data_IF_657631433542
#
_entry.id   IF_657631433542
#
_cell.length_a   1.000
_cell.length_b   1.000
_cell.length_c   1.000
_cell.angle_alpha   90.00
_cell.angle_beta   90.00
_cell.angle_gamma   90.00
#
_symmetry.space_group_name_H-M   'P 1'
#
loop_
_entity.id
_entity.type
_entity.pdbx_description
1 polymer ?
#
# COMPACT_ATOMS: atom_id res chain seq x y z
N UNK A 1 -41.29 9.47 -38.38
CA UNK A 1 -40.56 9.03 -38.14
C UNK A 1 -38.92 9.75 -37.77
N UNK A 2 -38.35 10.21 -36.06
CA UNK A 2 -37.82 10.99 -36.19
C UNK A 2 -36.22 9.51 -35.58
N UNK A 3 -35.63 9.69 -35.82
CA UNK A 3 -34.02 9.10 -35.32
C UNK A 3 -34.03 8.94 -33.70
N UNK A 4 -34.27 8.59 -33.05
CA UNK A 4 -33.68 7.96 -31.59
C UNK A 4 -32.51 8.02 -31.42
N UNK A 5 -31.30 9.35 -30.79
CA UNK A 5 -30.38 9.77 -30.64
C UNK A 5 -30.15 8.29 -29.12
N UNK A 6 -29.12 7.18 -29.69
CA UNK A 6 -28.15 6.57 -28.58
C UNK A 6 -27.75 7.51 -27.95
N UNK A 7 -27.84 7.92 -26.26
CA UNK A 7 -27.54 8.16 -25.33
C UNK A 7 -26.13 7.21 -25.18
N UNK A 8 -24.85 7.82 -25.52
CA UNK A 8 -23.75 7.40 -24.79
C UNK A 8 -23.68 6.97 -23.24
N UNK A 9 -23.81 5.88 -22.84
CA UNK A 9 -23.61 5.49 -21.70
C UNK A 9 -22.04 6.27 -21.11
N UNK A 10 -21.74 7.40 -20.47
CA UNK A 10 -20.70 7.20 -20.21
C UNK A 10 -20.38 6.54 -18.89
N UNK A 11 -19.26 5.38 -19.46
CA UNK A 11 -18.85 4.45 -18.22
C UNK A 11 -17.87 5.39 -16.90
N UNK A 12 -18.59 5.77 -16.32
CA UNK A 12 -17.89 6.08 -14.66
C UNK A 12 -16.80 5.55 -14.63
N UNK A 13 -15.40 5.07 -14.85
CA UNK A 13 -14.35 4.39 -14.18
C UNK A 13 -14.52 4.89 -12.78
N UNK A 14 -14.56 4.09 -11.92
CA UNK A 14 -14.24 4.38 -10.22
C UNK A 14 -13.26 3.06 -10.40
N UNK A 15 -11.92 4.31 -10.70
CA UNK A 15 -11.21 2.88 -9.91
C UNK A 15 -10.84 3.33 -8.29
N UNK A 16 -11.31 2.19 -8.00
CA UNK A 16 -11.06 2.14 -6.35
C UNK A 16 -8.96 1.60 -6.26
N UNK A 17 -8.33 2.64 -6.44
CA UNK A 17 -7.34 2.93 -6.13
C UNK A 17 -7.05 2.18 -4.49
N UNK A 18 -6.84 1.27 -4.41
CA UNK A 18 -6.54 0.36 -3.47
C UNK A 18 -5.52 0.74 -2.39
N UNK A 19 -5.49 1.35 -1.60
CA UNK A 19 -4.93 2.19 -0.42
C UNK A 19 -3.58 1.23 0.17
N UNK A 20 -2.19 1.98 -0.81
CA UNK A 20 -1.14 1.19 -0.83
C UNK A 20 -0.65 1.12 0.89
N UNK A 21 -0.63 -0.11 1.12
CA UNK A 21 -0.61 -0.33 2.66
C UNK A 21 0.63 0.01 3.08
N UNK A 22 0.91 0.71 3.69
CA UNK A 22 1.98 2.03 4.28
C UNK A 22 1.74 2.10 5.61
N UNK A 23 2.11 1.48 7.21
CA UNK A 23 2.80 1.98 8.16
C UNK A 23 3.33 0.53 8.69
N UNK A 24 4.56 0.53 8.51
CA UNK A 24 4.75 -0.19 9.31
C UNK A 24 5.53 0.15 10.78
N UNK A 25 4.42 -0.97 11.63
CA UNK A 25 5.30 -0.60 13.13
C UNK A 25 7.01 -0.65 13.02
N UNK A 26 7.63 0.13 13.78
CA UNK A 26 9.19 -0.23 14.12
C UNK A 26 9.45 -1.61 14.38
N UNK A 27 10.43 -1.60 14.22
CA UNK A 27 11.11 -2.87 14.82
C UNK A 27 11.24 -2.36 16.11
N UNK A 28 9.84 -2.96 16.91
CA UNK A 28 10.01 -2.93 18.65
C UNK A 28 10.87 -4.74 18.70
N UNK A 29 12.03 -3.68 19.72
CA UNK A 29 13.34 -5.15 20.70
C UNK A 29 11.84 -6.01 20.77
N UNK A 30 11.59 -7.01 19.84
CA UNK A 30 10.91 -8.08 19.99
C UNK A 30 11.36 -9.09 20.87
N UNK A 31 11.04 -9.60 21.96
CA UNK A 31 11.63 -10.43 22.20
C UNK A 31 10.70 -11.85 21.41
N UNK A 32 11.50 -12.15 20.40
CA UNK A 32 11.20 -13.47 19.85
C UNK A 32 11.36 -14.94 20.43
N UNK A 33 11.66 -14.98 21.75
CA UNK A 33 11.46 -16.64 22.44
C UNK A 33 9.94 -16.43 23.20
N UNK A 34 9.38 -15.05 23.18
CA UNK A 34 7.99 -14.59 23.63
C UNK A 34 7.21 -14.49 22.46
N UNK A 35 7.45 -14.76 21.26
CA UNK A 35 6.36 -14.65 20.32
C UNK A 35 5.39 -15.86 19.98
N UNK A 36 3.96 -15.75 19.93
CA UNK A 36 3.37 -16.51 19.36
C UNK A 36 3.39 -17.84 18.15
N UNK A 37 3.22 -19.02 18.51
CA UNK A 37 3.90 -19.33 16.82
C UNK A 37 2.43 -19.59 16.74
N UNK A 38 2.48 -19.97 15.30
CA UNK A 38 1.45 -20.29 14.62
C UNK A 38 1.66 -21.42 13.34
N UNK A 39 0.80 -22.34 13.01
CA UNK A 39 1.10 -23.53 12.06
C UNK A 39 -0.63 -22.94 11.08
N UNK A 40 -0.08 -22.46 9.82
CA UNK A 40 -0.92 -22.28 8.67
C UNK A 40 -0.47 -23.65 7.40
N UNK A 41 -1.92 -24.33 7.53
CA UNK A 41 -2.27 -25.29 6.72
C UNK A 41 -2.87 -25.29 5.74
N UNK A 42 -2.62 -25.68 4.03
CA UNK A 42 -3.56 -25.98 3.54
C UNK A 42 -3.90 -27.36 3.11
N UNK A 43 -4.78 -28.21 2.95
CA UNK A 43 -5.28 -29.32 3.02
C UNK A 43 -6.36 -29.61 1.85
N UNK A 44 -6.20 -29.79 0.54
CA UNK A 44 -6.55 -29.66 -0.64
C UNK A 44 -7.46 -28.10 -0.28
N UNK A 45 -9.20 -28.21 0.27
CA UNK A 45 -10.13 -26.71 0.18
C UNK A 45 -9.93 -26.55 1.35
N UNK A 46 -9.22 -27.36 2.94
CA UNK A 46 -9.50 -27.24 4.06
C UNK A 46 -7.73 -26.34 4.32
N UNK A 47 -8.40 -24.64 4.98
CA UNK A 47 -7.60 -24.19 5.75
C UNK A 47 -7.64 -24.12 6.93
N UNK A 48 -6.26 -24.03 8.05
CA UNK A 48 -6.43 -24.02 9.37
C UNK A 48 -5.39 -22.81 9.61
N UNK A 49 -5.17 -22.00 10.63
CA UNK A 49 -4.59 -21.43 11.36
C UNK A 49 -4.35 -21.77 12.82
N UNK A 50 -3.69 -22.28 13.20
CA UNK A 50 -3.18 -23.33 14.75
C UNK A 50 -2.09 -22.14 15.45
N UNK A 51 -2.86 -21.56 16.31
CA UNK A 51 -2.07 -20.68 17.14
C UNK A 51 -1.64 -21.53 18.23
N UNK A 52 -0.48 -21.49 19.27
CA UNK A 52 0.07 -21.71 20.06
C UNK A 52 0.73 -20.60 21.01
N UNK A 53 -0.54 -19.63 22.14
CA UNK A 53 0.01 -18.12 22.86
C UNK A 53 1.26 -18.77 24.09
N UNK A 54 2.21 -18.24 24.22
CA UNK A 54 3.72 -18.41 24.70
C UNK A 54 3.24 -17.71 26.26
N UNK A 55 2.13 -16.88 26.83
CA UNK A 55 1.68 -16.42 27.62
C UNK A 55 0.44 -16.40 28.06
N UNK A 56 -0.51 -16.63 29.81
CA UNK A 56 -1.61 -16.16 29.63
C UNK A 56 -1.75 -14.69 29.26
N UNK A 57 -2.73 -14.23 28.65
CA UNK A 57 -3.35 -12.94 28.44
C UNK A 57 -4.82 -12.78 27.94
N UNK A 58 -6.12 -12.40 28.84
CA UNK A 58 -7.45 -12.16 28.51
C UNK A 58 -7.77 -12.09 27.28
N UNK A 59 -6.90 -11.15 26.70
CA UNK A 59 -6.87 -10.97 24.81
C UNK A 59 -5.57 -11.00 24.12
N UNK A 60 -5.84 -11.67 23.00
CA UNK A 60 -4.97 -11.57 21.88
C UNK A 60 -5.16 -10.52 21.09
N UNK A 61 -4.88 -9.40 20.44
CA UNK A 61 -5.06 -8.27 19.00
C UNK A 61 -4.67 -8.83 18.32
N UNK A 62 -5.25 -9.27 16.88
CA UNK A 62 -4.47 -8.81 15.81
C UNK A 62 -3.82 -8.02 15.05
N UNK A 63 -2.45 -7.71 14.82
CA UNK A 63 -1.89 -6.28 14.49
C UNK A 63 -2.77 -5.92 13.23
N UNK A 64 -2.89 -6.76 12.04
CA UNK A 64 -3.50 -6.17 11.02
C UNK A 64 -5.01 -6.31 11.23
N UNK A 65 -5.77 -5.29 11.16
CA UNK A 65 -7.15 -5.52 11.61
C UNK A 65 -7.98 -4.13 10.67
N UNK A 66 -7.60 -4.54 9.59
CA UNK A 66 -7.72 -3.20 8.58
C UNK A 66 -9.50 -3.49 8.47
N UNK A 67 -10.31 -2.36 8.08
CA UNK A 67 -11.63 -2.82 7.57
C UNK A 67 -11.32 -3.24 5.90
N UNK A 68 -12.79 -3.69 5.32
CA UNK A 68 -12.98 -3.85 3.62
C UNK A 68 -13.39 -1.90 3.45
N UNK A 69 -13.14 -2.07 2.41
CA UNK A 69 -13.00 -0.35 1.65
C UNK A 69 -14.40 -0.32 1.06
N UNK A 70 -15.30 -1.09 0.73
CA UNK A 70 -16.27 -0.87 -0.33
C UNK A 70 -17.36 -0.80 1.50
N UNK A 71 -17.60 -1.07 1.98
CA UNK A 71 -18.47 -1.91 3.66
C UNK A 71 -17.81 -0.89 4.88
N UNK A 72 -16.85 -0.29 4.85
CA UNK A 72 -16.04 -0.67 5.98
C UNK A 72 -16.25 -1.37 7.22
N UNK A 73 -16.57 -2.46 6.96
CA UNK A 73 -16.60 -3.85 7.54
C UNK A 73 -15.27 -4.57 8.12
N UNK A 74 -15.26 -5.18 9.22
CA UNK A 74 -14.04 -6.50 9.47
C UNK A 74 -14.15 -7.50 8.52
N UNK A 75 -13.27 -7.78 7.74
CA UNK A 75 -12.54 -8.46 7.14
C UNK A 75 -12.51 -10.11 7.60
N UNK A 76 -12.18 -9.98 8.67
CA UNK A 76 -11.47 -11.26 9.56
C UNK A 76 -12.60 -12.04 10.10
N UNK A 77 -13.39 -11.91 10.34
CA UNK A 77 -14.99 -12.46 10.98
C UNK A 77 -15.98 -13.04 9.59
N UNK A 78 -14.87 -12.87 8.70
CA UNK A 78 -16.42 -13.12 7.35
C UNK A 78 -15.26 -14.21 6.84
N UNK A 79 -14.32 -14.37 6.58
CA UNK A 79 -13.17 -15.27 6.57
C UNK A 79 -12.62 -16.27 7.47
N UNK A 80 -12.45 -16.13 8.47
CA UNK A 80 -11.64 -16.38 10.01
C UNK A 80 -13.06 -16.86 10.78
N UNK A 81 -12.70 -18.27 11.31
CA UNK A 81 -13.75 -18.98 12.24
C UNK A 81 -13.17 -19.63 13.34
N UNK A 82 -13.41 -19.20 14.58
CA UNK A 82 -13.03 -20.33 15.70
C UNK A 82 -13.99 -21.37 15.92
N UNK A 83 -12.69 -22.27 15.95
CA UNK A 83 -12.55 -23.97 16.02
C UNK A 83 -12.49 -23.97 18.01
N UNK A 84 -11.81 -23.42 18.26
CA UNK A 84 -11.87 -23.62 19.85
C UNK A 84 -12.76 -23.35 20.94
N UNK A 85 -13.25 -24.21 21.62
CA UNK A 85 -14.75 -24.29 22.52
C UNK A 85 -14.40 -22.87 23.40
N UNK A 86 -15.14 -22.49 24.05
CA UNK A 86 -15.03 -21.28 24.82
C UNK A 86 -14.18 -19.74 24.02
N UNK A 87 -13.92 -20.21 22.90
CA UNK A 87 -12.98 -18.94 22.28
C UNK A 87 -13.96 -18.07 21.58
N UNK A 88 -13.95 -17.01 21.25
CA UNK A 88 -14.77 -16.28 20.51
C UNK A 88 -13.20 -14.76 19.49
N UNK A 89 -13.94 -14.30 18.72
CA UNK A 89 -12.71 -13.66 17.35
C UNK A 89 -14.08 -12.46 17.13
N UNK A 90 -13.62 -10.91 17.87
CA UNK A 90 -14.89 -10.16 17.57
C UNK A 90 -13.85 -8.62 17.63
N UNK A 91 -14.86 -7.70 17.00
CA UNK A 91 -13.91 -6.18 17.41
C UNK A 91 -14.11 -5.69 18.38
N UNK A 92 -12.89 -5.19 18.72
CA UNK A 92 -12.64 -3.92 19.98
C UNK A 92 -11.82 -3.16 19.73
N UNK A 93 -12.44 -1.96 19.89
CA UNK A 93 -11.84 -0.56 18.97
C UNK A 93 -11.20 -1.04 17.73
N UNK A 94 -10.13 -0.60 17.24
CA UNK A 94 -9.31 -0.45 16.18
C UNK A 94 -9.24 -2.34 15.65
N UNK A 95 -9.33 -3.06 16.74
CA UNK A 95 -8.50 -4.64 16.79
C UNK A 95 -9.52 -5.49 16.39
N UNK A 96 -9.08 -6.58 15.79
CA UNK A 96 -9.50 -7.56 16.17
C UNK A 96 -9.13 -8.26 17.11
N UNK A 97 -10.21 -8.76 18.00
CA UNK A 97 -9.52 -9.52 19.07
C UNK A 97 -9.79 -11.22 19.34
N UNK A 98 -9.60 -12.03 19.75
CA UNK A 98 -9.18 -13.32 20.66
C UNK A 98 -9.75 -13.13 22.06
N UNK A 99 -10.60 -13.40 22.67
CA UNK A 99 -11.16 -13.73 23.58
C UNK A 99 -11.76 -15.11 24.89
N UNK A 100 -11.27 -15.39 25.75
CA UNK A 100 -12.45 -16.54 26.19
C UNK A 100 -13.79 -15.30 26.78
N UNK A 101 -15.01 -16.35 26.77
CA UNK A 101 -16.19 -16.36 26.93
C UNK A 101 -16.26 -16.12 28.44
N UNK A 102 -15.93 -16.87 29.36
CA UNK A 102 -15.88 -16.93 30.44
C UNK A 102 -15.11 -15.53 31.52
N UNK A 103 -14.05 -15.08 30.48
CA UNK A 103 -13.61 -13.66 31.14
C UNK A 103 -12.42 -14.18 31.66
N UNK A 104 -11.57 -15.66 31.44
CA UNK A 104 -10.42 -15.85 31.86
C UNK A 104 -9.52 -15.86 30.78
N UNK A 105 -8.46 -16.10 30.95
CA UNK A 105 -7.16 -16.18 29.90
C UNK A 105 -7.65 -17.08 28.63
N UNK A 106 -7.37 -16.33 27.36
CA UNK A 106 -7.38 -16.93 26.33
C UNK A 106 -6.37 -18.45 26.35
N UNK A 107 -6.89 -19.94 25.91
CA UNK A 107 -6.59 -21.13 26.10
C UNK A 107 -5.14 -21.12 25.13
N UNK A 108 -4.12 -21.67 25.57
CA UNK A 108 -3.08 -21.78 24.76
C UNK A 108 -3.21 -22.38 23.86
N UNK A 109 -3.75 -22.82 23.12
CA UNK A 109 -3.94 -23.70 22.18
C UNK A 109 -5.55 -23.20 21.64
N UNK A 110 -5.42 -22.00 20.17
CA UNK A 110 -6.27 -21.87 19.59
C UNK A 110 -6.34 -22.19 18.12
N UNK A 111 -7.52 -22.80 18.05
CA UNK A 111 -7.66 -22.92 16.33
C UNK A 111 -8.80 -22.18 15.56
N UNK A 112 -8.19 -21.50 14.48
CA UNK A 112 -9.38 -20.95 13.47
C UNK A 112 -9.16 -22.00 11.89
N UNK A 113 -10.80 -22.44 11.36
CA UNK A 113 -10.78 -22.52 9.85
C UNK A 113 -10.69 -21.31 9.53
N UNK A 114 -9.91 -21.29 7.95
CA UNK A 114 -10.03 -20.09 7.16
C UNK A 114 -10.66 -20.68 5.90
N UNK A 115 -11.46 -19.75 5.21
CA UNK A 115 -11.82 -19.13 4.00
C UNK A 115 -11.07 -18.17 3.11
N UNK A 116 -9.96 -18.66 2.73
CA UNK A 116 -9.43 -17.14 2.14
C UNK A 116 -10.19 -16.50 0.97
N UNK A 117 -10.70 -15.52 0.66
CA UNK A 117 -11.25 -14.21 -0.74
C UNK A 117 -9.95 -13.26 -0.38
N UNK A 118 -10.16 -13.00 -1.61
CA UNK A 118 -9.53 -11.43 -2.31
C UNK A 118 -10.86 -10.62 -1.81
N UNK A 119 -10.74 -9.78 -0.65
CA UNK A 119 -10.89 -8.26 -0.30
C UNK A 119 -10.05 -7.15 -0.92
N UNK A 120 -11.01 -5.77 -0.91
CA UNK A 120 -9.67 -4.48 -1.06
C UNK A 120 -9.75 -4.33 0.46
N UNK A 121 -8.97 -4.04 1.13
CA UNK A 121 -8.69 -3.46 2.56
C UNK A 121 -8.60 -2.01 2.31
N UNK A 122 -8.92 -1.52 3.89
CA UNK A 122 -8.26 0.08 3.91
C UNK A 122 -6.56 0.15 4.19
N UNK A 123 -5.83 0.77 3.46
CA UNK A 123 -4.46 0.62 3.82
C UNK A 123 -3.50 -1.17 4.77
N UNK A 124 -4.00 -1.86 3.53
CA UNK A 124 -3.82 -3.15 3.85
C UNK A 124 -3.56 -4.39 3.26
N UNK A 125 -2.55 -5.13 3.05
CA UNK A 125 -2.73 -6.28 2.26
C UNK A 125 -3.68 -6.86 2.36
N UNK A 126 -4.35 -7.47 1.35
CA UNK A 126 -5.33 -8.53 1.13
C UNK A 126 -4.96 -10.29 0.78
N UNK A 127 -5.62 -11.01 0.95
CA UNK A 127 -5.24 -12.07 0.32
C UNK A 127 -5.97 -12.03 -1.52
N UNK A 128 -4.58 -12.73 -1.77
CA UNK A 128 -4.57 -13.09 -3.41
C UNK A 128 -5.07 -13.96 -3.68
N UNK A 129 -6.00 -14.36 -4.29
CA UNK A 129 -6.50 -15.81 -4.82
C UNK A 129 -6.53 -15.81 -6.73
N UNK A 130 -6.02 -16.89 -6.98
CA UNK A 130 -5.59 -17.52 -8.39
C UNK A 130 -6.77 -18.10 -9.25
N UNK A 131 -6.73 -17.70 -10.26
CA UNK A 131 -7.94 -18.93 -10.99
C UNK A 131 -7.29 -20.34 -10.91
N UNK A 132 -6.19 -20.81 -11.02
CA UNK A 132 -5.78 -22.40 -10.57
C UNK A 132 -6.09 -22.90 -8.95
N UNK A 133 -6.47 -22.21 -8.10
CA UNK A 133 -6.51 -22.16 -6.97
C UNK A 133 -5.35 -22.04 -6.21
N UNK A 134 -4.36 -21.65 -6.51
CA UNK A 134 -3.42 -20.91 -5.83
C UNK A 134 -3.75 -19.65 -5.04
N UNK A 135 -3.23 -20.07 -3.63
CA UNK A 135 -3.96 -18.42 -2.85
C UNK A 135 -2.22 -17.89 -1.76
N UNK A 136 -2.45 -16.74 -2.04
CA UNK A 136 -1.40 -15.86 -1.58
C UNK A 136 -1.44 -15.13 -0.33
N UNK A 137 -0.70 -15.78 0.85
CA UNK A 137 -1.28 -14.66 1.75
C UNK A 137 -0.74 -14.14 2.66
N UNK A 138 -0.70 -12.82 3.06
CA UNK A 138 0.47 -12.17 3.39
C UNK A 138 1.06 -12.28 4.85
N UNK A 139 2.27 -12.34 5.27
CA UNK A 139 2.61 -12.94 6.16
C UNK A 139 2.20 -12.81 7.47
N UNK A 140 2.41 -10.54 7.69
CA UNK A 140 1.46 -9.97 9.48
C UNK A 140 0.37 -10.26 9.55
N UNK A 141 -0.81 -11.05 8.42
CA UNK A 141 -2.10 -10.99 9.10
C UNK A 141 -1.98 -12.16 10.38
N UNK A 142 -0.72 -12.58 10.70
CA UNK A 142 -1.26 -13.55 11.68
C UNK A 142 -0.28 -13.19 13.08
N UNK A 143 0.65 -11.87 13.01
CA UNK A 143 0.91 -11.49 13.65
C UNK A 143 -0.16 -10.75 15.34
N UNK A 144 0.12 -11.36 16.43
CA UNK A 144 -1.24 -10.98 17.45
C UNK A 144 -0.04 -10.14 18.75
N UNK A 145 -0.71 -9.73 19.29
CA UNK A 145 -0.27 -9.09 20.84
C UNK A 145 -1.30 -9.45 21.95
N UNK A 146 -0.65 -9.28 22.74
CA UNK A 146 -1.18 -9.66 24.61
C UNK A 146 -1.94 -8.70 25.17
N UNK A 147 -2.98 -8.42 25.45
CA UNK A 147 -3.75 -7.02 26.41
C UNK A 147 -4.28 -7.51 27.59
N UNK A 148 -4.19 -7.12 28.73
CA UNK A 148 -4.56 -7.24 30.02
C UNK A 148 -6.06 -7.37 30.23
N UNK A 149 -6.92 -6.60 29.29
CA UNK A 149 -8.40 -6.68 29.21
C UNK A 149 -8.91 -6.19 27.92
N UNK A 150 -10.30 -6.65 27.86
CA UNK A 150 -10.78 -5.91 26.52
C UNK A 150 -11.29 -4.39 26.54
N UNK A 151 -11.11 -3.58 27.37
CA UNK A 151 -11.00 -2.17 27.95
C UNK A 151 -9.78 -1.52 27.03
N UNK A 152 -8.56 -2.48 28.00
CA UNK A 152 -7.27 -2.13 27.15
C UNK A 152 -7.31 -2.00 25.65
N UNK A 153 -8.11 -3.33 25.06
CA UNK A 153 -8.30 -3.63 23.63
C UNK A 153 -8.68 -2.23 22.84
N UNK A 154 -9.75 -1.69 23.28
CA UNK A 154 -11.00 -0.61 23.13
C UNK A 154 -9.89 0.63 23.02
N UNK A 155 -9.44 0.91 24.15
CA UNK A 155 -7.79 1.83 24.30
C UNK A 155 -7.12 1.93 23.29
N UNK A 156 -6.54 0.84 22.86
CA UNK A 156 -5.04 1.05 21.88
C UNK A 156 -5.69 2.18 20.51
N UNK A 157 -4.92 2.77 20.06
CA UNK A 157 -4.78 3.70 19.29
C UNK A 157 -4.63 2.57 17.87
N UNK A 158 -5.16 3.10 16.91
CA UNK A 158 -5.37 2.98 15.22
C UNK A 158 -3.72 2.43 14.85
N UNK A 159 -3.28 3.43 15.12
CA UNK A 159 -1.38 3.38 14.42
C UNK A 159 -0.65 2.78 16.13
N UNK A 160 0.17 1.67 15.55
CA UNK A 160 0.90 1.37 16.45
C UNK A 160 2.30 1.69 16.60
N UNK A 161 2.54 2.66 16.07
CA UNK A 161 3.85 3.07 15.78
C UNK A 161 4.11 4.26 17.01
N UNK A 162 5.30 3.40 17.71
CA UNK A 162 5.93 3.96 19.47
C UNK A 162 5.43 3.43 19.74
N UNK A 163 4.35 3.05 19.64
CA UNK A 163 3.43 2.15 21.18
C UNK A 163 4.01 0.50 21.54
N UNK A 164 4.45 0.32 23.15
CA UNK A 164 5.34 -0.56 23.30
C UNK A 164 4.31 -1.78 23.11
N UNK A 165 4.58 -2.68 22.80
CA UNK A 165 3.75 -3.74 23.14
C UNK A 165 4.08 -4.96 22.84
N UNK A 166 3.20 -5.54 24.40
CA UNK A 166 3.68 -7.40 24.87
C UNK A 166 3.40 -8.09 23.76
N UNK A 167 3.92 -8.90 23.37
CA UNK A 167 3.90 -9.36 21.75
C UNK A 167 4.89 -8.95 20.79
N UNK A 168 4.67 -9.24 19.67
CA UNK A 168 5.58 -9.45 18.60
C UNK A 168 5.26 -10.49 17.28
N UNK A 169 6.04 -9.80 15.66
CA UNK A 169 5.56 -10.74 15.12
C UNK A 169 5.51 -12.34 15.35
N UNK A 170 4.57 -12.99 15.03
CA UNK A 170 4.43 -14.48 15.00
C UNK A 170 5.64 -15.43 14.23
N UNK A 171 6.02 -16.24 15.23
CA UNK A 171 6.70 -17.39 14.09
C UNK A 171 5.77 -18.46 13.76
N UNK A 172 5.09 -17.96 12.25
CA UNK A 172 4.72 -18.61 11.51
C UNK A 172 5.12 -19.74 10.52
N UNK A 173 4.23 -21.12 10.87
CA UNK A 173 5.32 -22.12 9.54
C UNK A 173 3.81 -22.34 8.45
N UNK A 174 4.75 -22.54 7.60
CA UNK A 174 3.92 -22.71 6.28
C UNK A 174 3.75 -24.11 5.87
N UNK A 175 2.45 -24.76 5.71
CA UNK A 175 2.07 -25.94 5.11
C UNK A 175 0.74 -25.64 4.19
N UNK A 176 1.34 -26.65 3.11
CA UNK A 176 0.53 -26.85 1.81
C UNK A 176 1.11 -28.67 1.56
N UNK A 177 0.08 -29.46 1.43
CA UNK A 177 -0.17 -30.90 1.85
C UNK A 177 0.27 -31.15 0.39
N UNK A 178 -0.12 -30.68 -0.68
CA UNK A 178 -0.03 -30.65 -2.26
C UNK A 178 1.09 -30.33 -2.48
N UNK A 179 2.51 -29.81 -2.04
CA UNK A 179 3.93 -29.29 -2.02
C UNK A 179 4.39 -28.21 -1.59
N UNK A 180 5.80 -27.51 -2.10
CA UNK A 180 6.10 -26.79 -1.54
C UNK A 180 5.25 -25.34 -1.79
N UNK A 181 5.71 -24.71 -0.96
CA UNK A 181 5.03 -23.25 -1.12
C UNK A 181 5.95 -21.95 -1.50
N UNK A 182 5.77 -20.81 -1.64
CA UNK A 182 6.43 -20.56 -2.85
C UNK A 182 6.60 -19.31 -1.94
N UNK A 183 7.63 -18.58 -1.86
CA UNK A 183 8.12 -17.18 -0.93
C UNK A 183 9.35 -16.35 -1.28
N UNK A 184 9.60 -15.26 -1.45
CA UNK A 184 10.40 -14.43 -2.38
C UNK A 184 11.20 -15.11 -3.68
N UNK A 185 10.34 -15.55 -4.27
CA UNK A 185 10.55 -16.43 -5.56
C UNK A 185 10.81 -17.91 -5.96
N UNK A 186 11.23 -18.19 -4.19
CA UNK A 186 11.80 -19.96 -4.20
C UNK A 186 10.44 -20.66 -3.61
N UNK A 187 10.14 -21.91 -4.49
CA UNK A 187 9.94 -22.89 -3.38
C UNK A 187 10.79 -23.44 -2.64
N UNK A 188 9.90 -23.25 -1.14
CA UNK A 188 10.43 -24.32 -0.21
C UNK A 188 9.33 -25.37 0.61
N UNK A 189 9.63 -26.57 0.94
CA UNK A 189 9.31 -27.50 1.33
C UNK A 189 8.63 -27.41 2.73
N UNK A 190 9.65 -26.44 3.75
CA UNK A 190 9.82 -26.16 5.29
C UNK A 190 9.74 -24.46 4.95
N UNK A 191 8.92 -23.82 5.53
CA UNK A 191 9.43 -22.53 5.54
C UNK A 191 8.29 -22.14 6.89
N UNK A 192 9.64 -20.86 7.87
CA UNK A 192 9.42 -20.59 8.86
C UNK A 192 8.94 -18.76 8.57
N UNK A 193 8.55 -17.79 8.98
CA UNK A 193 8.41 -16.60 9.10
C UNK A 193 8.41 -16.23 10.21
N UNK A 194 9.30 -14.87 10.72
CA UNK A 194 8.92 -14.63 12.37
C UNK A 194 9.12 -12.65 11.98
N UNK A 195 8.52 -12.29 10.91
CA UNK A 195 8.28 -10.81 11.04
C UNK A 195 8.79 -10.11 9.24
N UNK A 196 8.56 -11.07 8.65
CA UNK A 196 8.79 -10.60 7.08
C UNK A 196 8.01 -10.24 7.00
N UNK A 197 7.72 -8.90 5.81
CA UNK A 197 6.71 -8.46 5.49
C UNK A 197 6.48 -8.64 3.78
N UNK A 198 6.21 -10.08 3.75
CA UNK A 198 5.67 -10.85 1.91
C UNK A 198 4.16 -11.28 2.11
N UNK A 199 4.35 -12.05 1.04
CA UNK A 199 3.18 -12.89 0.86
C UNK A 199 3.98 -14.30 0.84
N UNK A 200 3.57 -15.50 1.37
CA UNK A 200 3.07 -16.52 1.05
C UNK A 200 2.22 -17.17 -0.33
N UNK A 201 2.93 -17.94 -0.98
CA UNK A 201 2.07 -18.61 -2.13
C UNK A 201 1.70 -20.11 -1.66
N UNK A 202 0.99 -20.66 -1.34
CA UNK A 202 0.35 -22.05 -1.47
C UNK A 202 -0.28 -22.18 -2.55
N UNK A 203 -0.21 -23.94 -2.78
CA UNK A 203 -0.43 -24.51 -4.49
C UNK A 203 0.32 -24.03 -5.51
N UNK A 204 -0.28 -24.50 -6.88
CA UNK A 204 1.00 -24.54 -7.91
C UNK A 204 0.63 -23.52 -8.79
N UNK A 205 0.82 -22.23 -8.40
CA UNK A 205 0.90 -21.18 -9.26
C UNK A 205 2.29 -21.18 -10.24
N UNK A 206 2.03 -20.81 -11.18
CA UNK A 206 3.41 -20.81 -12.58
C UNK A 206 4.28 -20.07 -12.04
N UNK A 207 5.35 -20.02 -11.55
CA UNK A 207 6.52 -19.04 -11.36
C UNK A 207 7.46 -18.97 -12.80
N UNK A 208 7.79 -17.74 -13.48
CA UNK A 208 7.90 -17.79 -14.27
C UNK A 208 9.63 -16.86 -14.05
N UNK A 209 10.77 -17.35 -14.22
CA UNK A 209 11.83 -16.02 -14.19
C UNK A 209 11.82 -15.27 -14.69
N UNK A 210 12.79 -14.07 -15.19
CA UNK A 210 12.88 -13.41 -16.21
C UNK A 210 14.04 -12.85 -15.54
N UNK A 211 14.71 -11.84 -16.66
CA UNK A 211 15.67 -10.91 -16.03
C UNK A 211 15.58 -9.89 -15.67
N UNK A 212 15.86 -9.89 -14.42
CA UNK A 212 15.18 -8.73 -13.28
C UNK A 212 14.31 -9.23 -12.64
N UNK A 213 13.46 -9.46 -13.13
CA UNK A 213 12.53 -9.57 -12.94
C UNK A 213 11.82 -11.32 -12.62
N UNK A 214 10.72 -11.55 -11.93
CA UNK A 214 10.64 -12.65 -11.48
C UNK A 214 8.83 -12.60 -10.91
N UNK A 215 8.13 -13.40 -12.19
CA UNK A 215 6.65 -13.46 -12.28
C UNK A 215 5.67 -14.19 -11.76
N UNK A 216 4.83 -14.44 -11.09
CA UNK A 216 3.65 -15.18 -10.85
C UNK A 216 2.60 -14.33 -11.16
N UNK A 217 1.57 -15.01 -12.44
CA UNK A 217 0.93 -14.06 -12.91
C UNK A 217 -0.06 -15.44 -13.17
N UNK A 218 -1.64 -14.80 -12.86
CA UNK A 218 -2.75 -15.49 -12.81
C UNK A 218 -2.92 -16.07 -14.41
N UNK A 219 -3.12 -17.52 -14.89
CA UNK A 219 -3.43 -18.22 -15.81
C UNK A 219 -4.42 -17.35 -16.37
N UNK A 220 -5.63 -17.17 -16.19
CA UNK A 220 -6.75 -16.44 -16.58
C UNK A 220 -6.76 -14.92 -17.06
N UNK A 221 -5.31 -14.12 -16.48
CA UNK A 221 -5.03 -12.78 -16.53
C UNK A 221 -5.06 -12.33 -18.02
N UNK A 222 -5.91 -11.30 -18.66
CA UNK A 222 -6.06 -11.10 -20.12
C UNK A 222 -4.04 -10.65 -20.42
N UNK A 223 -3.83 -11.66 -21.91
CA UNK A 223 -2.76 -11.80 -21.85
C UNK A 223 -1.87 -10.85 -22.13
N UNK A 224 -1.98 -9.90 -22.62
CA UNK A 224 -1.53 -8.45 -22.84
C UNK A 224 -1.31 -7.81 -21.57
N UNK A 225 -2.14 -7.71 -20.44
CA UNK A 225 -1.62 -7.48 -19.27
C UNK A 225 -0.04 -8.21 -18.92
N UNK A 226 0.04 -9.81 -19.06
CA UNK A 226 0.94 -9.85 -18.38
C UNK A 226 1.90 -9.51 -19.34
N UNK A 227 2.06 -9.12 -20.81
CA UNK A 227 3.40 -8.75 -21.34
C UNK A 227 3.49 -7.32 -21.44
N UNK A 228 2.55 -6.55 -21.11
CA UNK A 228 3.18 -4.76 -20.54
C UNK A 228 3.53 -5.71 -19.06
N UNK A 229 3.42 -5.91 -18.01
CA UNK A 229 4.42 -5.98 -17.06
C UNK A 229 5.62 -6.52 -17.35
N UNK A 230 5.87 -7.37 -18.27
CA UNK A 230 7.41 -7.96 -18.41
C UNK A 230 8.10 -7.21 -19.59
N UNK A 231 7.04 -5.98 -20.20
CA UNK A 231 8.08 -5.31 -21.22
C UNK A 231 7.95 -4.06 -20.51
N UNK A 232 7.84 -3.06 -19.50
CA UNK A 232 7.26 -2.40 -19.08
C UNK A 232 8.31 -2.21 -17.64
N UNK A 233 7.92 -2.94 -16.61
CA UNK A 233 8.66 -2.70 -15.54
C UNK A 233 9.73 -2.50 -15.52
N UNK A 234 10.72 -3.65 -16.13
CA UNK A 234 12.25 -3.40 -15.75
C UNK A 234 12.91 -1.78 -16.76
N UNK A 235 12.37 -1.53 -17.69
CA UNK A 235 12.67 -0.14 -17.82
C UNK A 235 12.10 1.30 -17.08
N UNK A 236 11.24 0.72 -16.24
CA UNK A 236 11.11 1.88 -15.06
C UNK A 236 11.80 1.44 -13.89
N UNK A 237 12.10 0.50 -13.32
CA UNK A 237 13.20 -0.26 -12.39
C UNK A 237 14.90 0.35 -13.13
N UNK A 238 14.90 0.02 -14.12
CA UNK A 238 16.58 0.82 -14.96
C UNK A 238 16.25 2.43 -14.73
N UNK A 239 15.32 3.06 -14.90
CA UNK A 239 14.82 4.70 -14.67
C UNK A 239 14.93 4.89 -13.48
N UNK A 240 14.64 4.56 -12.54
CA UNK A 240 14.47 4.77 -11.14
C UNK A 240 15.93 4.86 -10.71
N UNK A 241 16.83 3.43 -11.16
CA UNK A 241 18.30 2.96 -10.66
C UNK A 241 19.24 3.52 -11.10
N UNK A 242 18.90 4.68 -12.55
CA UNK A 242 19.95 5.64 -13.16
C UNK A 242 19.36 6.82 -12.43
N UNK A 243 18.25 7.37 -11.37
CA UNK A 243 18.59 8.41 -11.43
C UNK A 243 18.51 8.33 -9.27
N UNK A 244 18.15 7.66 -8.82
CA UNK A 244 18.21 7.31 -7.28
C UNK A 244 19.73 6.48 -7.07
N UNK A 245 20.19 5.73 -7.82
CA UNK A 245 21.11 4.83 -7.42
C UNK A 245 19.84 3.24 -6.78
N UNK A 246 21.09 2.43 -6.39
CA UNK A 246 19.90 0.82 -5.21
C UNK A 246 19.27 1.51 -4.19
N UNK A 247 18.04 0.56 -4.29
CA UNK A 247 17.15 1.66 -3.03
C UNK A 247 17.89 0.69 -2.15
N UNK A 248 18.28 -0.39 -1.90
CA UNK A 248 19.26 -0.99 -0.63
C UNK A 248 19.30 -2.80 -0.92
N UNK A 249 19.38 -3.49 0.09
CA UNK A 249 19.18 -4.41 0.15
C UNK A 249 17.62 -5.17 0.50
N UNK A 250 17.72 -6.47 -0.46
CA UNK A 250 16.23 -7.18 -0.89
C UNK A 250 15.69 -6.57 -2.03
N UNK A 251 16.29 -5.69 -2.69
CA UNK A 251 15.71 -5.30 -4.18
C UNK A 251 16.23 -6.34 -5.39
N UNK A 252 17.13 -7.15 -4.57
CA UNK A 252 17.98 -7.95 -6.40
C UNK A 252 17.05 -8.66 -6.79
N UNK A 253 16.25 -9.13 -6.67
CA UNK A 253 15.21 -10.11 -6.82
C UNK A 253 13.77 -9.61 -6.64
N UNK A 254 13.14 -8.51 -7.75
CA UNK A 254 11.74 -8.55 -8.19
C UNK A 254 10.80 -9.30 -8.06
N UNK A 255 9.99 -9.70 -6.98
CA UNK A 255 8.88 -10.76 -7.83
C UNK A 255 7.55 -9.88 -7.84
N UNK A 256 6.58 -10.19 -9.31
CA UNK A 256 5.46 -9.78 -9.35
C UNK A 256 4.52 -10.91 -9.30
N UNK A 257 3.55 -10.83 -8.33
CA UNK A 257 2.66 -11.62 -8.02
C UNK A 257 1.28 -10.95 -8.71
N UNK A 258 0.46 -11.28 -9.60
CA UNK A 258 -0.62 -10.26 -10.40
C UNK A 258 -1.60 -11.51 -10.44
N UNK A 259 -2.92 -11.11 -9.69
CA UNK A 259 -3.95 -11.99 -9.56
C UNK A 259 -5.40 -11.50 -10.56
N UNK A 260 -6.15 -12.19 -10.52
CA UNK A 260 -7.28 -12.04 -11.54
C UNK A 260 -8.75 -12.41 -11.17
N UNK A 261 -9.45 -11.25 -10.56
CA UNK A 261 -10.63 -11.26 -9.80
C UNK A 261 -11.89 -11.78 -10.94
N UNK A 262 -11.51 -11.80 -11.96
CA UNK A 262 -12.57 -12.36 -13.06
C UNK A 262 -13.31 -10.84 -13.69
N UNK A 263 -14.05 -11.04 -14.87
CA UNK A 263 -14.97 -9.50 -15.98
C UNK A 263 -15.97 -9.66 -15.32
N UNK A 264 -15.75 -8.63 -13.83
CA UNK A 264 -16.80 -8.25 -13.27
C UNK A 264 -17.35 -7.10 -14.22
N UNK A 265 -19.04 -6.89 -14.47
CA UNK A 265 -19.89 -6.30 -14.91
C UNK A 265 -19.25 -4.90 -15.00
N UNK A 266 -19.48 -3.45 -15.91
CA UNK A 266 -19.43 -2.35 -15.18
C UNK A 266 -17.94 -2.16 -14.59
N UNK A 267 -17.07 -2.98 -14.05
CA UNK A 267 -15.98 -2.31 -13.27
C UNK A 267 -14.60 -2.44 -14.21
N UNK A 268 -13.55 -1.72 -13.97
CA UNK A 268 -12.37 -1.28 -14.40
C UNK A 268 -11.17 -1.32 -13.12
N UNK A 269 -10.86 -2.49 -12.55
CA UNK A 269 -10.41 -1.95 -11.61
C UNK A 269 -8.82 -2.41 -11.24
N UNK A 270 -7.85 -1.86 -11.24
CA UNK A 270 -6.15 -2.26 -11.07
C UNK A 270 -5.62 -1.41 -9.54
N UNK A 271 -5.59 -2.67 -8.87
CA UNK A 271 -5.43 -1.95 -7.65
C UNK A 271 -3.60 -2.87 -7.16
N UNK A 272 -3.09 -2.53 -6.19
CA UNK A 272 -1.66 -3.36 -5.85
C UNK A 272 -1.24 -2.77 -4.46
N UNK A 273 0.35 -3.17 -4.21
CA UNK A 273 0.80 -2.49 -3.10
C UNK A 273 2.37 -3.19 -3.56
N UNK A 274 3.51 -3.34 -2.50
CA UNK A 274 4.81 -3.33 -2.63
C UNK A 274 5.20 -3.88 -1.18
N UNK A 275 5.69 -5.03 -1.55
CA UNK A 275 6.70 -5.59 0.09
C UNK A 275 8.11 -5.17 -0.54
N UNK A 276 9.05 -5.45 0.27
CA UNK A 276 10.43 -5.96 0.30
C UNK A 276 10.63 -6.90 -0.99
N UNK A 277 11.38 -6.79 -2.29
CA UNK A 277 11.42 -7.53 -3.19
C UNK A 277 9.86 -8.37 -3.62
N UNK A 278 9.23 -7.53 -3.62
CA UNK A 278 7.69 -8.39 -4.26
C UNK A 278 6.71 -6.94 -4.50
N UNK A 279 6.32 -7.30 -5.47
CA UNK A 279 5.06 -5.94 -6.24
C UNK A 279 4.06 -7.17 -6.32
N UNK A 280 2.77 -6.17 -5.89
CA UNK A 280 1.43 -7.42 -5.96
C UNK A 280 0.30 -6.32 -6.91
N UNK A 281 -0.09 -7.23 -7.54
CA UNK A 281 -1.02 -6.34 -8.43
C UNK A 281 -2.68 -7.53 -8.49
N UNK A 282 -3.39 -6.47 -8.52
CA UNK A 282 -5.19 -7.17 -8.59
C UNK A 282 -5.59 -6.50 -9.38
N UNK A 283 -6.14 -7.30 -10.56
CA UNK A 283 -6.77 -6.96 -11.68
C UNK A 283 -8.24 -7.38 -11.56
N UNK A 284 -9.53 -6.80 -12.06
CA UNK A 284 -10.70 -7.13 -11.69
C UNK A 284 -11.41 -6.38 -13.24
N UNK A 285 -12.53 -6.73 -13.76
CA UNK A 285 -13.59 -6.16 -14.53
C UNK A 285 -13.34 -6.40 -15.80
N UNK A 286 -14.93 -6.04 -16.58
CA UNK A 286 -14.93 -6.53 -17.89
C UNK A 286 -13.73 -4.85 -18.94
N UNK A 287 -13.35 -4.03 -18.34
CA UNK A 287 -12.98 -3.07 -18.51
C UNK A 287 -11.30 -3.10 -19.08
N UNK A 288 -10.93 -4.40 -18.60
CA UNK A 288 -9.07 -4.39 -18.59
C UNK A 288 -9.24 -5.82 -19.48
N UNK A 289 -9.95 -6.04 -20.18
CA UNK A 289 -10.43 -7.47 -21.08
C UNK A 289 -9.38 -7.02 -22.08
N UNK A 290 -9.71 -6.13 -22.65
CA UNK A 290 -8.76 -5.52 -23.73
C UNK A 290 -8.35 -4.45 -24.25
N UNK A 291 -7.23 -4.11 -24.42
CA UNK A 291 -6.06 -3.22 -24.53
C UNK A 291 -7.07 -1.59 -24.85
N UNK A 292 -6.92 -0.80 -24.02
CA UNK A 292 -7.05 0.86 -24.42
C UNK A 292 -6.17 1.35 -24.28
N UNK A 293 -5.89 2.98 -24.67
CA UNK A 293 -4.73 3.48 -24.45
C UNK A 293 -5.02 4.01 -22.96
N UNK A 294 -6.30 4.26 -22.25
CA UNK A 294 -6.46 4.66 -21.14
C UNK A 294 -5.98 3.90 -19.94
N UNK A 295 -6.37 2.12 -20.44
CA UNK A 295 -5.76 1.26 -19.38
C UNK A 295 -4.62 0.88 -19.73
N UNK A 296 -4.12 0.92 -20.68
CA UNK A 296 -2.60 0.74 -20.70
C UNK A 296 -1.46 2.07 -19.85
N UNK A 297 -1.94 3.12 -20.33
CA UNK A 297 -1.39 4.49 -19.28
C UNK A 297 -1.39 3.76 -18.07
N UNK A 298 -2.39 3.69 -17.66
CA UNK A 298 -3.39 3.52 -16.46
C UNK A 298 -2.36 2.00 -16.22
N UNK A 299 -2.25 1.18 -15.95
CA UNK A 299 -1.30 -0.02 -16.12
C UNK A 299 0.37 0.20 -15.87
N UNK A 300 0.70 0.91 -16.83
CA UNK A 300 1.72 1.52 -17.18
C UNK A 300 2.44 2.40 -15.89
N UNK A 301 0.98 3.61 -15.49
CA UNK A 301 1.70 4.39 -14.44
C UNK A 301 1.72 3.74 -12.66
N UNK A 302 0.79 2.60 -12.84
CA UNK A 302 0.11 1.69 -11.52
C UNK A 302 1.78 0.71 -11.53
N UNK A 303 2.41 0.75 -12.42
CA UNK A 303 3.84 -0.37 -12.32
C UNK A 303 4.98 0.85 -12.05
N UNK A 304 4.54 2.00 -12.09
CA UNK A 304 5.68 3.22 -11.82
C UNK A 304 5.66 3.36 -10.46
N UNK A 305 4.58 3.57 -9.85
CA UNK A 305 3.80 3.92 -8.83
C UNK A 305 4.70 2.73 -7.45
N UNK A 306 3.68 1.28 -8.15
CA UNK A 306 4.65 0.60 -7.10
C UNK A 306 5.89 0.39 -6.86
N UNK A 307 6.72 0.51 -8.12
CA UNK A 307 8.12 0.47 -8.43
C UNK A 307 9.11 1.64 -7.54
N UNK A 308 8.34 2.94 -7.02
CA UNK A 308 8.67 4.09 -6.57
C UNK A 308 9.02 3.77 -5.15
N UNK A 309 8.11 2.76 -4.35
CA UNK A 309 7.90 2.71 -3.10
C UNK A 309 9.57 1.80 -3.14
N UNK A 310 9.95 1.15 -3.74
CA UNK A 310 11.06 0.41 -2.88
C UNK A 310 12.32 1.31 -2.79
N UNK A 311 12.28 2.89 -2.84
CA UNK A 311 12.46 4.08 -2.81
C UNK A 311 11.84 4.47 -1.40
N UNK A 312 10.65 4.82 -2.03
CA UNK A 312 9.59 5.40 -0.79
C UNK A 312 8.51 4.48 -0.44
N UNK A 313 8.80 3.77 0.63
CA UNK A 313 8.44 2.89 1.37
C UNK A 313 9.24 1.74 1.83
N UNK A 314 10.47 1.44 1.47
CA UNK A 314 11.30 0.65 1.68
C UNK A 314 12.23 0.99 2.65
N UNK A 315 13.27 1.80 1.24
CA UNK A 315 14.33 2.44 1.46
C UNK A 315 14.41 3.30 2.85
N UNK A 316 13.46 4.14 2.32
CA UNK A 316 12.90 5.32 3.57
C UNK A 316 11.16 4.80 3.43
N UNK A 317 11.10 4.62 5.48
CA UNK A 317 9.80 5.04 5.75
C UNK A 317 8.98 6.22 6.28
N UNK A 318 7.88 6.55 5.44
CA UNK A 318 7.36 7.52 6.66
C UNK A 318 7.57 7.15 8.26
N UNK A 319 7.60 8.07 8.96
CA UNK A 319 7.61 7.91 10.78
C UNK A 319 6.05 7.61 11.18
N UNK A 320 4.90 8.02 10.76
CA UNK A 320 3.67 7.72 11.54
C UNK A 320 2.55 7.87 9.87
N UNK A 321 1.23 6.68 10.39
CA UNK A 321 0.38 6.84 9.36
C UNK A 321 0.04 8.25 8.86
N UNK A 322 -0.20 9.01 9.46
CA UNK A 322 -0.82 10.09 9.38
C UNK A 322 0.56 10.92 8.17
N UNK A 323 1.67 10.28 8.07
CA UNK A 323 2.60 10.81 6.97
C UNK A 323 3.01 10.29 5.34
N UNK A 324 1.85 9.22 5.28
CA UNK A 324 1.90 8.47 4.27
C UNK A 324 1.72 9.81 3.11
N UNK A 325 1.32 10.81 2.90
CA UNK A 325 1.34 11.81 2.02
C UNK A 325 3.01 11.92 1.11
N UNK A 326 3.91 11.37 2.25
CA UNK A 326 5.43 11.62 1.79
C UNK A 326 5.47 10.59 0.87
N UNK A 327 5.37 9.20 1.31
CA UNK A 327 5.61 7.88 0.09
C UNK A 327 4.19 7.88 -0.95
N UNK A 328 3.12 8.09 -0.55
CA UNK A 328 2.15 7.70 -2.02
C UNK A 328 2.10 8.96 -2.90
N UNK A 329 1.74 10.51 -2.33
CA UNK A 329 2.52 11.97 -3.47
C UNK A 329 4.01 11.52 -4.15
N UNK A 330 4.73 11.28 -3.23
CA UNK A 330 6.32 11.30 -4.00
C UNK A 330 6.23 10.25 -5.11
N UNK A 331 5.68 9.02 -5.14
CA UNK A 331 5.26 7.74 -5.58
C UNK A 331 4.39 8.28 -6.96
N UNK A 332 3.51 8.87 -6.77
CA UNK A 332 2.42 9.43 -8.00
C UNK A 332 3.91 10.53 -8.75
N UNK A 333 4.49 11.31 -8.11
CA UNK A 333 5.48 12.42 -8.78
C UNK A 333 6.17 11.12 -9.57
N UNK A 334 7.15 10.66 -8.68
CA UNK A 334 7.72 9.48 -9.43
C UNK A 334 7.56 9.14 -10.60
N UNK A 335 6.22 8.49 -10.90
CA UNK A 335 5.58 7.64 -11.78
C UNK A 335 5.20 8.30 -13.01
N UNK A 336 4.30 9.64 -12.41
CA UNK A 336 4.24 10.43 -13.23
C UNK A 336 5.55 10.66 -14.39
N UNK A 337 6.54 11.05 -13.55
CA UNK A 337 8.14 11.33 -14.54
C UNK A 337 9.01 10.75 -15.22
N UNK A 338 8.31 9.53 -14.34
CA UNK A 338 8.81 7.62 -15.44
C UNK A 338 8.25 7.83 -17.09
N UNK A 339 6.78 7.73 -16.42
CA UNK A 339 6.26 7.69 -17.71
C UNK A 339 6.41 8.86 -19.13
N UNK A 340 6.44 9.56 -18.55
CA UNK A 340 6.99 10.65 -19.50
C UNK A 340 8.43 10.98 -20.34
N UNK A 341 9.19 10.15 -19.54
CA UNK A 341 10.57 10.25 -20.13
C UNK A 341 10.53 9.05 -20.47
N UNK A 342 10.05 7.64 -20.51
CA UNK A 342 9.77 6.33 -21.25
C UNK A 342 8.90 6.52 -22.58
N UNK A 343 7.64 7.28 -22.38
CA UNK A 343 6.79 7.73 -23.34
C UNK A 343 6.61 9.24 -23.83
N UNK A 344 7.50 9.91 -24.42
CA UNK A 344 7.14 11.31 -24.27
C UNK A 344 5.50 11.71 -24.92
N UNK A 345 4.76 11.09 -25.42
CA UNK A 345 3.18 11.36 -25.85
C UNK A 345 2.55 10.97 -24.67
N UNK A 346 2.80 10.54 -23.12
CA UNK A 346 2.39 10.37 -21.99
C UNK A 346 1.80 12.25 -21.80
N UNK A 347 0.59 11.99 -21.53
CA UNK A 347 0.30 13.85 -20.86
C UNK A 347 0.32 13.52 -19.79
N UNK A 348 1.25 13.98 -18.67
CA UNK A 348 1.82 14.09 -17.29
C UNK A 348 0.89 15.13 -16.75
N UNK A 349 0.88 16.31 -17.73
CA UNK A 349 -0.23 17.66 -17.23
C UNK A 349 -1.39 17.16 -16.47
N UNK A 350 -2.36 16.23 -17.59
CA UNK A 350 -3.54 16.04 -17.20
C UNK A 350 -3.80 15.29 -16.15
N UNK A 351 -2.97 14.21 -15.97
CA UNK A 351 -2.62 13.04 -14.57
C UNK A 351 -2.44 14.14 -13.67
N UNK A 352 -1.63 15.08 -13.78
CA UNK A 352 -1.27 16.19 -12.27
C UNK A 352 -1.81 16.91 -12.40
N UNK A 353 -2.91 17.48 -13.26
CA UNK A 353 -3.79 18.31 -12.93
C UNK A 353 -4.98 17.42 -11.86
N UNK A 354 -5.22 16.16 -11.94
CA UNK A 354 -5.80 15.83 -11.20
C UNK A 354 -5.30 15.40 -9.69
N UNK A 355 -4.29 15.35 -9.71
CA UNK A 355 -3.90 15.59 -8.41
C UNK A 355 -4.21 16.60 -7.56
N UNK A 356 -3.89 17.69 -8.55
CA UNK A 356 -4.09 19.22 -7.64
C UNK A 356 -5.96 19.33 -7.71
N UNK A 357 -6.74 19.61 -8.53
CA UNK A 357 -8.07 19.22 -8.44
C UNK A 357 -8.38 18.13 -7.08
N UNK A 358 -7.92 17.18 -6.80
CA UNK A 358 -8.46 16.35 -5.79
C UNK A 358 -7.66 16.98 -4.43
N UNK A 359 -6.88 17.63 -4.43
CA UNK A 359 -5.99 17.61 -3.04
C UNK A 359 -6.92 19.38 -2.74
N UNK A 360 -7.37 19.82 -3.96
CA UNK A 360 -8.09 21.22 -3.36
C UNK A 360 -9.42 21.25 -3.01
N UNK A 361 -10.22 19.65 -3.26
CA UNK A 361 -11.19 19.33 -2.81
C UNK A 361 -11.18 18.37 -1.07
N UNK A 362 -10.24 17.94 -0.84
CA UNK A 362 -9.53 17.09 0.28
C UNK A 362 -8.75 18.17 1.08
N UNK A 363 -8.07 19.03 0.58
CA UNK A 363 -7.44 20.02 1.99
C UNK A 363 -8.31 21.03 2.69
N UNK A 364 -9.62 20.72 2.60
CA UNK A 364 -10.26 21.43 3.41
C UNK A 364 -10.49 21.36 5.18
N UNK A 365 -10.51 20.22 5.26
CA UNK A 365 -9.86 19.28 6.76
C UNK A 365 -8.59 19.37 6.60
N UNK A 366 -7.87 18.93 7.87
CA UNK A 366 -6.46 18.44 7.92
C UNK A 366 -6.37 17.13 7.04
N UNK A 367 -5.17 16.86 6.61
CA UNK A 367 -4.48 15.78 5.06
C UNK A 367 -4.14 14.66 6.23
N UNK A 368 -3.53 14.91 7.70
CA UNK A 368 -2.84 14.45 8.05
C UNK A 368 -3.63 13.36 9.14
N UNK A 369 -5.00 14.01 9.06
CA UNK A 369 -6.11 13.10 9.71
C UNK A 369 -7.52 12.61 8.26
N UNK A 370 -6.89 12.37 7.34
CA UNK A 370 -7.15 11.92 6.33
C UNK A 370 -8.07 10.43 6.26
N UNK A 371 -6.98 9.39 6.66
CA UNK A 371 -6.80 8.28 6.63
C UNK A 371 -8.05 8.02 8.25
N UNK A 372 -8.43 8.90 8.91
CA UNK A 372 -9.26 7.97 9.95
C UNK A 372 -10.54 8.20 9.19
N UNK A 373 -10.54 9.20 8.49
CA UNK A 373 -11.96 9.47 7.80
C UNK A 373 -12.52 8.79 5.88
N UNK A 374 -11.41 7.95 5.82
CA UNK A 374 -11.25 7.28 5.05
C UNK A 374 -11.25 7.64 3.62
N UNK A 375 -10.60 8.98 3.69
CA UNK A 375 -10.37 10.26 2.50
C UNK A 375 -8.90 9.71 2.23
N UNK A 376 -8.58 8.52 1.99
CA UNK A 376 -6.84 7.87 2.12
C UNK A 376 -6.27 9.20 0.36
N UNK A 377 -7.15 9.06 -0.41
CA UNK A 377 -7.01 9.88 -1.71
C UNK A 377 -6.10 11.20 -1.51
N UNK A 378 -6.54 11.97 -0.31
CA UNK A 378 -5.71 12.87 0.28
C UNK A 378 -4.26 12.81 0.39
N UNK A 379 -3.81 12.08 0.85
CA UNK A 379 -2.39 11.33 1.05
C UNK A 379 -1.56 11.21 -0.26
N UNK A 380 -2.45 10.67 -1.55
CA UNK A 380 -1.93 11.10 -2.90
C UNK A 380 -1.69 12.07 -3.57
N UNK A 381 -3.28 12.76 -3.53
CA UNK A 381 -3.51 14.08 -4.38
C UNK A 381 -2.03 15.17 -3.52
N UNK A 382 -2.53 15.26 -2.18
CA UNK A 382 -2.18 16.65 -1.47
C UNK A 382 -0.18 16.11 -1.28
N UNK A 383 0.13 14.92 -1.42
CA UNK A 383 1.44 14.45 -1.56
C UNK A 383 2.38 14.66 -2.49
N UNK A 384 1.31 14.62 -3.66
CA UNK A 384 1.80 14.96 -5.39
C UNK A 384 1.94 16.63 -5.59
N UNK A 385 1.15 17.25 -4.56
CA UNK A 385 1.22 18.61 -4.55
C UNK A 385 2.41 19.37 -3.91
N UNK A 386 2.52 18.63 -3.00
CA UNK A 386 4.10 18.63 -2.12
C UNK A 386 4.99 18.68 -2.84
N UNK A 387 4.98 17.68 -3.24
CA UNK A 387 6.62 16.96 -4.30
C UNK A 387 6.02 17.56 -5.78
N UNK A 388 5.52 18.26 -6.22
CA UNK A 388 5.23 19.38 -7.32
C UNK A 388 6.02 21.05 -6.73
N UNK A 389 5.87 20.80 -5.80
CA UNK A 389 6.12 22.03 -4.52
C UNK A 389 7.76 22.02 -4.80
N UNK A 390 7.79 20.88 -4.32
CA UNK A 390 9.55 20.57 -4.30
C UNK A 390 10.53 20.47 -5.13
N UNK A 391 9.97 19.71 -6.37
CA UNK A 391 10.44 19.61 -7.68
C UNK A 391 10.69 21.19 -8.33
N UNK A 392 9.65 22.25 -7.92
CA UNK A 392 10.07 23.32 -8.38
C UNK A 392 11.13 24.00 -7.78
N UNK A 393 11.07 24.15 -6.10
CA UNK A 393 12.47 24.55 -5.81
C UNK A 393 13.47 23.92 -6.08
N UNK A 394 13.96 22.66 -6.36
CA UNK A 394 14.97 22.50 -7.06
C UNK A 394 14.95 23.00 -8.72
N UNK A 395 14.10 22.96 -9.37
CA UNK A 395 14.29 23.50 -10.73
C UNK A 395 14.67 25.10 -10.48
N UNK A 396 14.02 25.36 -9.55
CA UNK A 396 14.59 27.72 -9.19
C UNK A 396 16.17 27.17 -8.69
N UNK A 397 16.54 26.26 -7.95
CA UNK A 397 17.70 26.49 -7.54
C UNK A 397 18.79 25.91 -8.67
N UNK A 398 18.42 24.78 -9.43
CA UNK A 398 19.75 24.34 -10.01
C UNK A 398 19.23 24.15 -11.04
N UNK A 399 18.17 23.90 -11.70
CA UNK A 399 17.17 22.93 -12.68
C UNK A 399 17.12 21.60 -13.03
N UNK A 400 17.23 21.75 -11.79
CA UNK A 400 17.01 19.84 -11.18
C UNK A 400 15.48 19.57 -11.34
N UNK A 401 15.53 18.28 -11.16
CA UNK A 401 14.12 17.61 -10.92
C UNK A 401 13.43 17.05 -9.46
N UNK A 402 12.23 16.39 -10.17
CA UNK A 402 11.91 15.84 -8.72
C UNK A 402 12.68 14.84 -7.61
N UNK A 403 13.61 14.01 -8.82
CA UNK A 403 14.66 12.81 -8.11
C UNK A 403 15.57 13.76 -8.13
N UNK A 404 16.39 14.98 -8.39
CA UNK A 404 17.27 15.50 -7.64
C UNK A 404 16.97 16.12 -6.40
N UNK A 405 15.91 16.55 -6.12
CA UNK A 405 15.36 16.75 -5.00
C UNK A 405 15.44 15.43 -3.89
N UNK A 406 14.71 14.43 -3.99
CA UNK A 406 14.58 13.26 -3.72
C UNK A 406 15.84 12.21 -3.22
N UNK A 407 16.93 12.02 -4.10
CA UNK A 407 18.02 11.49 -4.09
C UNK A 407 18.90 12.00 -2.19
N UNK A 408 18.88 13.12 -2.23
CA UNK A 408 19.53 13.60 -0.93
C UNK A 408 18.93 13.23 0.51
N UNK A 409 17.82 13.48 0.25
CA UNK A 409 16.81 13.26 1.32
C UNK A 409 16.73 11.80 1.59
N UNK A 410 17.21 10.49 0.61
CA UNK A 410 16.91 8.86 0.57
C UNK A 410 18.03 9.03 1.22
N UNK A 411 19.56 9.42 0.73
CA UNK A 411 20.78 9.15 1.38
C UNK A 411 20.78 9.48 2.69
N UNK A 412 20.45 10.88 3.05
CA UNK A 412 20.39 11.54 4.96
C UNK A 412 19.68 10.25 5.66
N UNK A 413 17.97 9.45 5.08
CA UNK A 413 17.18 8.88 6.01
C UNK A 413 17.32 7.47 5.73
N UNK A 414 18.65 6.99 5.33
CA UNK A 414 18.87 5.34 4.60
C UNK A 414 19.55 4.42 6.12
N UNK A 415 19.73 4.92 6.91
CA UNK A 415 20.50 4.24 8.14
C UNK A 415 19.49 4.28 8.99
N UNK A 416 18.61 5.04 9.74
CA UNK A 416 17.50 3.83 10.19
C UNK A 416 16.21 3.60 9.15
N UNK A 417 16.27 4.11 8.27
CA UNK A 417 15.16 3.80 7.12
C UNK A 417 13.76 4.73 7.18
N UNK A 418 13.83 5.72 8.21
CA UNK A 418 12.82 6.52 8.21
C UNK A 418 12.84 7.97 8.02
N UNK A 419 11.77 8.35 7.10
CA UNK A 419 11.94 9.62 7.09
C UNK A 419 10.53 10.41 7.63
N UNK A 420 11.06 11.18 8.33
CA UNK A 420 9.89 11.97 9.25
C UNK A 420 9.77 13.34 8.56
N UNK A 421 8.15 13.31 8.75
CA UNK A 421 7.66 15.32 7.89
C UNK A 421 8.87 16.07 8.46
N UNK A 422 9.17 16.45 9.73
CA UNK A 422 10.41 17.33 9.86
C UNK A 422 11.06 16.78 9.01
N UNK A 423 11.94 16.20 8.69
CA UNK A 423 13.59 15.61 7.68
C UNK A 423 13.21 16.47 6.48
N UNK A 424 11.44 15.80 5.68
CA UNK A 424 10.82 16.46 4.81
C UNK A 424 10.68 17.62 4.71
N UNK A 425 10.13 18.41 5.27
CA UNK A 425 9.81 19.95 5.71
C UNK A 425 10.84 20.61 5.44
N UNK A 426 12.51 20.25 6.58
CA UNK A 426 13.35 20.93 6.39
C UNK A 426 14.22 20.62 4.71
N UNK A 427 14.11 19.30 4.11
CA UNK A 427 14.86 19.44 3.06
C UNK A 427 14.16 20.29 2.08
N UNK A 428 12.85 20.41 2.29
CA UNK A 428 12.07 21.75 1.37
C UNK A 428 12.60 22.93 1.59
N UNK A 429 12.66 23.40 3.05
CA UNK A 429 13.20 24.59 3.02
C UNK A 429 14.52 24.99 3.03
N UNK A 430 15.40 23.92 3.20
CA UNK A 430 16.93 24.00 2.35
C UNK A 430 17.06 24.05 0.90
N UNK A 431 15.93 23.70 0.08
CA UNK A 431 16.33 23.71 -1.32
C UNK A 431 15.70 24.87 -1.43
N UNK A 432 14.51 25.22 -0.81
CA UNK A 432 13.92 26.53 -1.49
C UNK A 432 14.41 27.68 -1.27
N UNK A 433 15.23 27.89 0.21
CA UNK A 433 15.65 28.71 0.98
C UNK A 433 14.48 29.70 1.63
N UNK A 434 13.55 29.18 1.60
CA UNK A 434 11.98 29.77 1.64
C UNK A 434 11.23 28.39 2.85
N UNK A 435 11.29 29.44 3.93
CA UNK A 435 10.86 28.20 5.42
C UNK A 435 8.97 28.20 4.96
N UNK A 436 8.65 29.46 4.47
CA UNK A 436 7.29 29.84 4.48
C UNK A 436 6.93 28.69 3.63
N UNK A 437 7.48 27.80 2.79
CA UNK A 437 6.75 26.76 2.35
C UNK A 437 6.26 25.76 3.36
N UNK A 438 7.52 25.45 3.90
CA UNK A 438 7.10 24.76 5.00
C UNK A 438 5.84 24.41 5.92
N UNK A 439 6.03 26.06 6.64
CA UNK A 439 4.79 25.92 6.70
C UNK A 439 3.50 26.38 6.48
N UNK A 440 3.65 26.59 5.25
CA UNK A 440 2.15 26.26 4.80
C UNK A 440 1.31 24.80 4.69
N UNK A 441 2.60 24.08 4.07
CA UNK A 441 2.05 22.60 3.97
C UNK A 441 1.98 21.87 5.19
N UNK A 442 2.75 22.40 6.61
CA UNK A 442 2.11 22.20 7.82
C UNK A 442 0.95 22.72 8.15
N UNK A 443 0.49 23.46 7.95
CA UNK A 443 -0.95 24.18 8.31
C UNK A 443 -2.21 23.52 7.35
N UNK A 444 -1.83 23.12 5.99
CA UNK A 444 -2.18 22.51 5.79
C UNK A 444 -2.78 20.39 6.03
N UNK A 445 -1.40 20.22 6.53
CA UNK A 445 -1.58 18.91 6.71
C UNK A 445 -1.85 19.22 8.42
N UNK A 446 -2.26 19.84 9.41
CA UNK A 446 -2.84 20.00 10.57
C UNK A 446 -4.00 20.36 11.06
N UNK A 447 -4.45 20.93 10.11
CA UNK A 447 -5.70 22.80 10.33
C UNK A 447 -6.33 22.29 9.00
N UNK A 448 -6.04 21.98 7.70
CA UNK A 448 -6.79 22.19 6.32
C UNK A 448 -6.42 23.51 5.69
N UNK A 449 -7.40 23.57 4.39
CA UNK A 449 -7.41 25.11 4.66
C UNK A 449 -8.67 25.67 4.24
N UNK A 450 -8.88 27.02 4.68
CA UNK A 450 -10.58 27.57 4.53
C UNK A 450 -10.28 27.86 3.07
N UNK A 451 -9.04 28.12 1.86
CA UNK A 451 -9.06 28.12 0.50
C UNK A 451 -7.68 27.36 0.21
N UNK A 452 -8.37 25.78 0.06
CA UNK A 452 -7.37 25.37 -0.51
C UNK A 452 -6.51 25.74 -2.06
N UNK A 453 -7.07 26.40 -2.79
CA UNK A 453 -6.64 26.62 -4.02
C UNK A 453 -6.00 28.09 -3.92
N UNK A 454 -6.42 28.55 -2.87
CA UNK A 454 -4.82 30.25 -2.74
C UNK A 454 -4.05 29.60 -2.03
N UNK A 455 -3.83 28.37 -1.36
CA UNK A 455 -2.85 28.08 -0.52
C UNK A 455 -1.84 27.25 -1.60
N UNK A 456 -2.56 26.50 -2.51
CA UNK A 456 -1.62 25.70 -3.79
C UNK A 456 -1.03 26.44 -4.89
N UNK A 457 -1.88 27.66 -4.67
CA UNK A 457 -1.28 28.63 -5.91
C UNK A 457 -0.19 29.32 -5.35
N UNK A 458 -0.12 29.47 -3.99
CA UNK A 458 0.36 30.31 -3.11
C UNK A 458 2.08 29.38 -3.34
N UNK A 459 2.05 28.11 -3.05
CA UNK A 459 3.24 27.35 -3.37
C UNK A 459 3.73 27.58 -4.43
N UNK A 460 2.82 27.08 -5.44
CA UNK A 460 3.74 26.71 -6.68
C UNK A 460 4.15 28.28 -7.31
N UNK A 461 3.73 29.30 -6.98
CA UNK A 461 4.21 30.92 -7.14
C UNK A 461 5.12 31.17 -6.05
N UNK A 462 5.65 30.20 -5.07
CA UNK A 462 6.66 30.38 -4.47
C UNK A 462 8.06 29.52 -5.48
N UNK A 463 7.45 28.47 -5.61
CA UNK A 463 7.95 27.11 -6.47
C UNK A 463 8.44 27.08 -7.39
N UNK A 464 7.44 28.35 -8.61
CA UNK A 464 8.13 28.21 -9.62
C UNK A 464 7.04 27.04 -10.71
N UNK A 465 6.22 26.78 -10.25
CA UNK A 465 5.64 25.45 -10.53
C UNK A 465 4.73 26.24 -11.85
N UNK A 466 4.93 26.36 -13.25
CA UNK A 466 3.84 26.91 -13.89
C UNK A 466 2.17 26.75 -13.84
N UNK A 467 1.61 27.41 -13.71
CA UNK A 467 0.57 27.14 -13.51
C UNK A 467 -0.49 28.77 -14.05
N UNK A 468 -1.88 28.23 -13.82
CA UNK A 468 -2.42 29.99 -14.13
C UNK A 468 -4.01 29.62 -12.98
N UNK A 469 -4.48 30.89 -11.99
CA UNK A 469 -5.76 30.78 -11.61
C UNK A 469 -7.10 31.24 -12.63
N UNK A 470 -7.88 29.98 -12.44
CA UNK A 470 -9.18 30.83 -13.21
C UNK A 470 -10.34 30.41 -12.07
N UNK A 471 -11.28 31.76 -12.01
CA UNK A 471 -12.64 31.03 -11.13
C UNK A 471 -12.35 30.48 -10.05
N UNK A 472 -11.37 30.56 -9.00
CA UNK A 472 -10.66 29.75 -8.67
C UNK A 472 -9.84 28.27 -8.37
N UNK A 473 -9.74 28.04 -9.73
CA UNK A 473 -9.25 26.73 -9.86
C UNK A 473 -7.88 27.04 -10.32
N UNK A 474 -7.03 26.15 -9.63
CA UNK A 474 -5.34 25.80 -10.38
C UNK A 474 -5.41 25.45 -11.94
N UNK A 475 -4.77 26.23 -12.79
CA UNK A 475 -4.89 24.98 -14.23
C UNK A 475 -3.34 25.03 -14.31
N UNK A 476 -2.19 24.02 -14.34
CA UNK A 476 -1.22 23.74 -14.75
C UNK A 476 -1.00 23.82 -16.10
N UNK A 477 0.23 24.16 -16.80
CA UNK A 477 0.36 24.84 -18.11
C UNK A 477 1.68 24.36 -19.12
#
# INVERSE_FOLDING_TARGET
MPLKALAVSTVLATALLGACAAAPLPPGTWDVRAAPVVEVVRDGDRWTADYVFNRDAQVWAFMDSALMTDVRQPWRPTQWTVETPGVVMERRGHYDVIRALDGGPVPRHVRFSLKPKSVYLEAEYGTLTFSDGAVALPTRQFDVFALPSVEAAEAMPADLNGVDLEGGASTVTWRDTAGPVLFNGKRQANLTTTGERSYVLLGQARVTPGEGLTTVIDPNLPPWIGEEIRSFAPHVGDYYLRRLGAPGVGSETSTVMVSWNGPTERLSSMGGSVLPGLIVMKFEGVGVLNPSQQVLERSRWFIGHESAHFWLGQAVRYQFARDAWITEGGADLMAVRALKALDPAYDDRAELQTEVDDCIDLARKPVAEAGDRGEHRAYYACGAVFAMAAEGAQARRDGGDWFDFLRPVLAANREDGVLSRVEWLDALTRVSGDPSLAQTIERMLDQGAADPAAEIASLFRKTGVPHRVENGKIILI
#
